data_IF_364655270925
#
_entry.id   IF_364655270925
#
_cell.length_a   1.000
_cell.length_b   1.000
_cell.length_c   1.000
_cell.angle_alpha   90.00
_cell.angle_beta   90.00
_cell.angle_gamma   90.00
#
_symmetry.space_group_name_H-M   'P 1'
#
loop_
_entity.id
_entity.type
_entity.pdbx_description
1 polymer ?
#
# COMPACT_ATOMS: atom_id res chain seq x y z
N UNK A 1 27.22 -31.27 51.02
CA UNK A 1 26.35 -31.05 50.37
C UNK A 1 26.83 -30.36 48.83
N UNK A 2 26.57 -30.69 47.42
CA UNK A 2 27.32 -30.30 46.56
C UNK A 2 26.07 -29.27 45.61
N UNK A 3 26.38 -27.89 45.56
CA UNK A 3 25.72 -26.84 44.56
C UNK A 3 26.48 -27.17 42.96
N UNK A 4 25.39 -27.66 42.50
CA UNK A 4 25.78 -27.86 40.74
C UNK A 4 25.32 -26.48 40.09
N UNK A 5 25.88 -25.91 39.52
CA UNK A 5 25.58 -24.15 39.09
C UNK A 5 25.49 -24.30 37.79
N UNK A 6 24.35 -24.39 37.73
CA UNK A 6 23.63 -24.70 36.05
C UNK A 6 23.65 -23.15 35.50
N UNK A 7 24.50 -23.40 34.36
CA UNK A 7 24.56 -21.80 33.44
C UNK A 7 23.66 -22.31 32.60
N UNK A 8 22.62 -21.14 33.45
CA UNK A 8 21.98 -20.84 31.56
C UNK A 8 22.28 -20.23 30.38
N UNK A 9 22.29 -21.05 29.47
CA UNK A 9 22.73 -20.26 28.06
C UNK A 9 21.28 -19.50 27.55
N UNK A 10 21.26 -18.86 27.64
CA UNK A 10 20.46 -17.54 27.34
C UNK A 10 20.77 -17.90 25.84
N UNK A 11 19.80 -18.13 24.99
CA UNK A 11 19.52 -18.89 23.50
C UNK A 11 19.07 -17.39 23.04
N UNK A 12 19.93 -16.42 22.75
CA UNK A 12 19.56 -14.73 22.48
C UNK A 12 18.69 -15.41 21.15
N UNK A 13 17.32 -15.31 20.92
CA UNK A 13 16.82 -15.42 19.55
C UNK A 13 16.96 -13.87 18.47
N UNK A 14 18.03 -13.94 17.32
CA UNK A 14 17.68 -12.61 17.05
C UNK A 14 16.13 -12.56 15.95
N UNK A 15 15.43 -11.87 17.03
CA UNK A 15 14.01 -11.17 16.53
C UNK A 15 14.81 -10.65 15.01
N UNK A 16 14.76 -10.86 13.98
CA UNK A 16 15.03 -10.18 12.74
C UNK A 16 13.96 -9.17 12.37
N UNK A 17 13.59 -8.29 13.48
CA UNK A 17 12.01 -7.46 13.21
C UNK A 17 12.06 -7.51 11.70
N UNK A 18 11.15 -7.78 11.19
CA UNK A 18 11.07 -6.96 9.87
C UNK A 18 10.36 -5.89 9.63
N UNK A 19 10.81 -5.01 9.14
CA UNK A 19 10.86 -3.91 9.08
C UNK A 19 9.22 -3.92 7.79
N UNK A 20 8.28 -4.06 7.83
CA UNK A 20 7.33 -4.16 6.87
C UNK A 20 6.35 -3.42 7.07
N UNK A 21 6.49 -2.66 8.13
CA UNK A 21 6.01 -1.18 7.87
C UNK A 21 5.97 -0.16 6.89
N UNK A 22 5.08 0.30 6.11
CA UNK A 22 5.37 1.82 5.61
C UNK A 22 6.71 2.23 6.07
N UNK A 23 7.86 2.27 5.41
CA UNK A 23 8.91 2.99 5.89
C UNK A 23 9.94 3.64 5.07
N UNK A 24 10.71 4.79 5.34
CA UNK A 24 11.18 5.20 4.13
C UNK A 24 12.92 5.53 4.93
N UNK A 25 13.70 5.08 4.57
CA UNK A 25 15.03 4.90 4.58
C UNK A 25 15.57 6.73 5.01
N UNK A 26 14.81 7.18 3.90
CA UNK A 26 15.25 8.97 4.44
C UNK A 26 13.46 9.73 3.50
N UNK A 27 13.19 10.41 4.64
CA UNK A 27 12.40 10.87 4.17
C UNK A 27 12.55 12.37 4.03
N UNK A 28 12.57 12.78 2.75
CA UNK A 28 12.83 13.77 2.12
C UNK A 28 11.60 15.46 2.58
N UNK A 29 10.79 15.28 3.35
CA UNK A 29 10.23 16.55 3.99
C UNK A 29 11.04 16.91 5.84
N UNK A 30 12.24 15.52 6.03
CA UNK A 30 12.88 16.13 7.03
C UNK A 30 14.39 16.45 6.89
N UNK A 31 15.03 15.35 5.91
CA UNK A 31 16.30 15.85 5.43
C UNK A 31 16.44 15.63 3.69
N UNK A 32 17.60 16.45 2.99
CA UNK A 32 18.16 16.07 2.01
C UNK A 32 18.30 14.79 1.98
N UNK A 33 17.26 13.90 0.75
CA UNK A 33 17.62 12.35 0.25
C UNK A 33 18.46 12.15 -1.09
N UNK A 34 19.27 11.05 -1.55
CA UNK A 34 19.44 10.74 -2.36
C UNK A 34 18.08 11.02 -3.61
N UNK A 35 18.49 10.90 -4.91
CA UNK A 35 17.64 11.14 -5.75
C UNK A 35 17.20 9.49 -6.10
N UNK A 36 15.67 9.48 -6.82
CA UNK A 36 15.20 8.09 -6.85
C UNK A 36 15.20 7.86 -8.35
N UNK A 37 15.48 6.85 -8.36
CA UNK A 37 15.47 6.19 -10.00
C UNK A 37 14.27 5.88 -10.47
N UNK A 38 14.03 6.03 -11.44
CA UNK A 38 12.61 6.38 -12.84
C UNK A 38 12.44 5.43 -13.55
N UNK A 39 11.00 4.75 -13.52
CA UNK A 39 11.25 3.99 -14.45
C UNK A 39 11.09 4.42 -16.13
N UNK A 40 10.37 5.80 -16.20
CA UNK A 40 10.61 6.82 -17.80
C UNK A 40 10.44 6.31 -19.09
N UNK A 41 10.66 7.59 -19.46
CA UNK A 41 10.84 7.25 -21.22
C UNK A 41 9.71 7.07 -21.80
N UNK A 42 8.52 6.92 -21.22
CA UNK A 42 7.43 6.62 -21.91
C UNK A 42 6.99 5.29 -22.73
N UNK A 43 7.47 4.26 -22.07
CA UNK A 43 7.68 3.09 -22.54
C UNK A 43 7.13 2.64 -21.10
N UNK A 44 6.18 1.22 -20.93
CA UNK A 44 5.55 0.13 -20.17
C UNK A 44 6.50 -0.51 -19.41
N UNK A 45 6.77 -0.30 -18.48
CA UNK A 45 7.00 -1.52 -17.68
C UNK A 45 6.30 -2.84 -17.27
N UNK A 46 5.97 -3.93 -18.08
CA UNK A 46 5.08 -4.76 -17.90
C UNK A 46 6.12 -5.93 -17.29
N UNK A 47 5.66 -6.41 -16.41
CA UNK A 47 5.69 -7.70 -15.77
C UNK A 47 4.93 -8.57 -15.97
N UNK A 48 5.15 -10.48 -16.41
CA UNK A 48 4.28 -10.72 -16.41
C UNK A 48 4.91 -12.20 -15.44
N UNK A 49 4.21 -12.54 -14.12
CA UNK A 49 5.05 -13.17 -13.32
C UNK A 49 4.87 -14.52 -13.75
N UNK A 50 3.79 -15.38 -14.41
CA UNK A 50 3.49 -16.41 -15.15
C UNK A 50 4.56 -16.64 -15.89
N UNK A 51 5.48 -15.88 -16.55
CA UNK A 51 6.71 -16.26 -16.89
C UNK A 51 8.04 -16.40 -16.71
N UNK A 52 7.87 -16.20 -15.24
CA UNK A 52 8.98 -15.83 -13.97
C UNK A 52 8.81 -17.45 -13.79
N UNK A 53 10.45 -17.71 -13.60
CA UNK A 53 11.05 -19.24 -13.13
C UNK A 53 12.15 -18.97 -12.25
N UNK A 54 12.04 -19.63 -10.78
CA UNK A 54 12.81 -20.07 -9.83
C UNK A 54 12.47 -19.03 -8.26
N UNK A 55 13.46 -18.40 -7.51
CA UNK A 55 12.91 -17.92 -6.56
C UNK A 55 13.62 -16.28 -6.45
N UNK A 56 14.31 -15.83 -7.20
CA UNK A 56 15.00 -14.82 -7.29
C UNK A 56 13.97 -13.59 -7.82
N UNK A 57 14.13 -11.92 -7.75
CA UNK A 57 13.39 -11.03 -7.63
C UNK A 57 13.10 -11.12 -9.02
N UNK A 58 12.07 -10.73 -9.81
CA UNK A 58 12.02 -10.79 -11.39
C UNK A 58 13.01 -9.48 -11.72
N UNK A 59 13.15 -9.00 -12.67
CA UNK A 59 14.11 -8.01 -13.13
C UNK A 59 13.53 -6.63 -13.06
N UNK A 60 13.84 -5.25 -12.29
CA UNK A 60 13.17 -4.49 -12.03
C UNK A 60 12.51 -4.47 -10.51
N UNK A 61 12.33 -5.92 -9.85
CA UNK A 61 11.37 -5.53 -8.62
C UNK A 61 12.91 -6.23 -7.25
N UNK A 62 12.25 -5.95 -6.08
CA UNK A 62 13.27 -6.33 -4.99
C UNK A 62 12.72 -6.90 -4.28
N UNK A 63 13.18 -7.76 -3.28
CA UNK A 63 11.98 -8.35 -2.29
C UNK A 63 12.64 -7.47 -0.84
N UNK A 64 11.13 -7.11 -0.34
CA UNK A 64 11.31 -6.62 1.20
C UNK A 64 12.50 -7.77 1.91
N UNK A 65 13.08 -7.55 3.07
CA UNK A 65 13.42 -8.64 3.76
C UNK A 65 13.02 -9.27 4.95
N UNK A 66 13.10 -10.84 4.16
CA UNK A 66 12.49 -11.98 4.69
C UNK A 66 11.74 -12.87 3.78
N UNK A 67 11.34 -11.71 2.56
CA UNK A 67 10.47 -12.37 1.98
C UNK A 67 10.90 -13.77 1.09
N UNK A 68 10.00 -14.47 1.02
CA UNK A 68 10.14 -15.35 0.10
C UNK A 68 9.10 -15.99 -0.74
N UNK A 69 9.60 -15.93 -2.50
CA UNK A 69 8.36 -15.91 -3.38
C UNK A 69 8.51 -17.47 -3.50
N UNK A 70 7.41 -17.76 -4.78
CA UNK A 70 7.62 -18.95 -5.62
C UNK A 70 6.74 -18.30 -6.95
N UNK A 71 7.03 -18.70 -8.02
CA UNK A 71 6.34 -18.03 -9.10
C UNK A 71 5.52 -19.75 -10.02
N UNK A 72 4.54 -19.66 -10.41
CA UNK A 72 4.29 -20.69 -11.42
C UNK A 72 3.35 -19.98 -12.35
N UNK A 73 3.14 -21.01 -13.53
CA UNK A 73 3.05 -20.45 -15.45
C UNK A 73 1.15 -20.35 -14.96
N UNK A 74 0.73 -21.06 -14.18
CA UNK A 74 -1.14 -20.68 -14.02
C UNK A 74 -1.27 -19.46 -12.84
N UNK A 75 -0.53 -19.10 -12.05
CA UNK A 75 -1.41 -17.87 -11.10
C UNK A 75 -0.39 -16.79 -11.07
N UNK A 76 1.21 -16.96 -11.73
CA UNK A 76 2.04 -15.94 -11.52
C UNK A 76 2.60 -15.86 -10.10
N UNK A 77 3.04 -14.45 -9.65
CA UNK A 77 3.86 -14.48 -8.28
C UNK A 77 2.59 -15.17 -7.28
N UNK A 78 3.72 -15.76 -5.86
CA UNK A 78 2.45 -16.23 -5.23
C UNK A 78 2.98 -15.67 -4.30
N UNK A 79 2.27 -14.89 -2.90
CA UNK A 79 2.69 -14.58 -1.71
C UNK A 79 2.36 -14.71 -0.87
N UNK A 80 2.59 -16.82 -0.15
CA UNK A 80 2.58 -17.43 0.26
C UNK A 80 2.98 -16.59 2.02
N UNK A 81 1.51 -17.09 2.86
CA UNK A 81 2.21 -17.01 4.53
C UNK A 81 1.63 -17.89 4.93
N UNK A 82 2.81 -18.49 5.94
CA UNK A 82 2.48 -19.86 6.51
C UNK A 82 2.99 -19.91 7.98
N UNK A 83 2.76 -18.78 8.35
CA UNK A 83 3.30 -18.16 9.57
C UNK A 83 2.93 -17.02 10.22
N UNK A 84 2.43 -16.64 11.47
CA UNK A 84 1.82 -15.35 11.99
C UNK A 84 2.97 -14.29 11.76
N UNK A 85 3.97 -13.94 11.42
CA UNK A 85 4.72 -12.92 11.08
C UNK A 85 5.14 -13.10 9.69
N UNK A 86 4.06 -13.88 8.42
CA UNK A 86 4.78 -14.12 7.06
C UNK A 86 4.23 -12.99 6.56
N UNK A 87 4.96 -12.06 5.43
CA UNK A 87 4.61 -10.62 4.92
C UNK A 87 5.37 -10.77 3.63
N UNK A 88 5.55 -12.06 2.53
CA UNK A 88 6.17 -11.73 1.67
C UNK A 88 5.61 -10.02 0.90
N UNK A 89 6.57 -9.34 0.50
CA UNK A 89 6.28 -8.36 0.10
C UNK A 89 7.58 -8.10 -1.28
N UNK A 90 6.90 -7.92 -2.48
CA UNK A 90 7.79 -7.02 -3.35
C UNK A 90 7.46 -6.09 -3.77
N UNK A 91 8.64 -5.23 -4.32
CA UNK A 91 8.58 -4.19 -4.60
C UNK A 91 9.17 -3.42 -5.75
N UNK A 92 8.91 -2.31 -6.67
CA UNK A 92 9.47 -1.98 -7.90
C UNK A 92 11.11 -1.26 -7.52
N UNK A 93 11.84 -1.64 -8.37
CA UNK A 93 13.58 -0.98 -7.92
C UNK A 93 13.53 0.26 -8.17
N UNK A 94 12.13 0.93 -8.90
CA UNK A 94 12.53 2.48 -9.48
C UNK A 94 11.13 2.94 -9.13
N UNK A 95 11.00 4.05 -9.41
CA UNK A 95 9.78 4.45 -9.10
C UNK A 95 9.28 5.24 -10.68
N UNK A 96 8.09 5.96 -10.23
CA UNK A 96 7.01 6.09 -11.35
C UNK A 96 6.41 7.48 -10.62
N UNK A 97 6.20 8.89 -11.78
CA UNK A 97 5.53 9.70 -10.92
C UNK A 97 4.26 10.22 -11.90
N UNK A 98 3.34 9.79 -11.20
CA UNK A 98 2.58 10.04 -12.42
C UNK A 98 2.42 9.09 -13.04
N UNK A 99 1.08 8.29 -13.48
CA UNK A 99 0.56 7.88 -15.23
C UNK A 99 -0.33 6.84 -14.44
N UNK A 100 -0.46 5.44 -15.04
CA UNK A 100 -1.17 4.28 -14.62
C UNK A 100 -0.72 2.87 -14.69
N UNK A 101 -1.17 2.39 -13.07
CA UNK A 101 -0.84 1.23 -12.78
C UNK A 101 -1.84 -0.02 -12.48
N UNK A 102 -1.93 -1.20 -13.47
CA UNK A 102 -2.70 -2.19 -13.93
C UNK A 102 -2.25 -3.20 -13.19
N UNK A 103 -2.78 -4.12 -12.24
CA UNK A 103 -2.22 -5.71 -11.81
C UNK A 103 -3.77 -6.46 -11.86
N UNK A 104 -3.34 -7.72 -12.63
CA UNK A 104 -4.48 -8.52 -12.40
C UNK A 104 -3.88 -9.71 -11.51
N UNK A 105 -4.96 -9.60 -10.72
CA UNK A 105 -4.79 -9.90 -8.99
C UNK A 105 -5.80 -10.71 -8.59
N UNK A 106 -5.09 -11.85 -7.84
CA UNK A 106 -6.45 -12.27 -6.51
C UNK A 106 -5.92 -12.74 -5.11
N UNK A 107 -6.77 -12.03 -4.42
CA UNK A 107 -6.12 -11.77 -2.90
C UNK A 107 -6.08 -13.14 -2.39
N UNK A 108 -5.68 -13.10 -0.46
CA UNK A 108 -5.55 -13.97 -0.03
C UNK A 108 -7.24 -14.28 1.13
N UNK A 109 -7.56 -15.37 0.96
CA UNK A 109 -8.54 -15.93 2.11
C UNK A 109 -7.99 -15.93 3.43
N UNK A 110 -9.24 -15.49 4.50
CA UNK A 110 -8.45 -15.69 5.87
C UNK A 110 -8.64 -14.39 6.17
N UNK A 111 -9.62 -14.42 7.71
CA UNK A 111 -9.39 -14.06 8.83
C UNK A 111 -8.39 -13.17 9.22
N UNK A 112 -7.87 -12.51 9.27
CA UNK A 112 -6.96 -11.72 9.69
C UNK A 112 -5.82 -11.75 8.78
N UNK A 113 -6.01 -11.90 7.96
CA UNK A 113 -5.36 -12.07 6.48
C UNK A 113 -5.48 -10.42 5.70
N UNK A 114 -4.48 -9.85 4.60
CA UNK A 114 -4.64 -9.03 3.85
C UNK A 114 -3.79 -8.72 2.87
N UNK A 115 -4.17 -8.27 1.97
CA UNK A 115 -3.73 -8.16 0.17
C UNK A 115 -3.73 -7.27 0.36
N UNK A 116 -2.53 -6.98 -0.01
CA UNK A 116 -2.22 -4.88 -0.83
C UNK A 116 -1.28 -5.23 -2.07
N UNK A 117 -1.79 -3.74 -2.52
CA UNK A 117 -1.35 -3.02 -3.65
C UNK A 117 -1.44 -1.86 -3.72
N UNK A 118 -0.12 -0.83 -3.25
CA UNK A 118 0.24 0.01 -3.07
C UNK A 118 0.84 0.74 -3.81
N UNK A 119 0.71 1.95 -4.27
CA UNK A 119 2.12 2.99 -4.87
C UNK A 119 2.62 4.06 -3.28
N UNK A 120 3.66 4.01 -2.73
CA UNK A 120 4.16 4.76 -1.89
C UNK A 120 6.03 5.37 -1.91
N UNK A 121 5.62 6.71 -1.98
CA UNK A 121 6.98 7.38 -1.95
C UNK A 121 7.61 7.07 -0.52
N UNK A 122 9.18 7.92 -0.79
CA UNK A 122 9.94 8.00 0.43
C UNK A 122 9.29 9.31 1.20
N UNK A 123 8.38 10.48 1.10
CA UNK A 123 7.33 11.01 2.35
C UNK A 123 6.48 10.25 2.63
N UNK A 124 6.21 9.03 2.19
CA UNK A 124 5.42 8.55 2.76
C UNK A 124 3.62 8.89 2.08
N UNK A 125 3.80 9.49 1.04
CA UNK A 125 2.48 9.79 0.07
C UNK A 125 2.06 8.65 -0.50
N UNK A 126 1.10 8.20 -0.34
CA UNK A 126 0.73 6.28 -0.32
C UNK A 126 -0.82 6.52 -1.26
N UNK A 127 -0.29 5.46 -2.35
CA UNK A 127 -2.07 5.21 -3.07
C UNK A 127 -2.40 3.91 -2.89
N UNK A 128 -3.31 3.00 -1.99
CA UNK A 128 -3.70 1.22 -2.27
C UNK A 128 -4.65 1.21 -2.72
N UNK A 129 -5.01 -0.01 -2.95
CA UNK A 129 -5.50 -1.26 -2.44
C UNK A 129 -5.37 -2.39 -1.74
N UNK A 130 -6.40 -2.15 -0.63
CA UNK A 130 -6.17 -3.21 0.44
C UNK A 130 -7.81 -4.64 0.65
N UNK A 131 -7.21 -6.03 0.58
CA UNK A 131 -8.21 -6.99 0.60
C UNK A 131 -8.33 -7.51 1.99
N UNK A 132 -9.51 -7.15 2.41
CA UNK A 132 -9.71 -8.17 3.55
C UNK A 132 -9.55 -9.24 3.38
N UNK A 133 -9.44 -10.49 4.14
CA UNK A 133 -9.60 -12.08 3.43
C UNK A 133 -10.74 -12.25 3.99
N UNK A 134 -11.40 -11.72 5.24
CA UNK A 134 -12.55 -12.27 5.53
C UNK A 134 -13.65 -11.65 4.87
N UNK A 135 -13.56 -10.78 3.53
CA UNK A 135 -14.62 -10.13 3.06
C UNK A 135 -14.93 -10.39 1.70
N UNK A 136 -15.16 -11.18 0.91
CA UNK A 136 -15.54 -11.84 -0.18
C UNK A 136 -16.31 -10.76 -1.17
N UNK A 137 -17.05 -9.95 -0.94
CA UNK A 137 -17.62 -9.11 -1.14
C UNK A 137 -17.31 -7.42 -1.59
N UNK A 138 -16.25 -7.19 -1.12
CA UNK A 138 -16.07 -5.84 -1.08
C UNK A 138 -14.18 -5.35 -1.11
N UNK A 139 -13.44 -4.80 -1.81
CA UNK A 139 -12.26 -4.28 -1.75
C UNK A 139 -12.33 -2.79 -1.10
N UNK A 140 -10.75 -2.90 -0.50
CA UNK A 140 -10.68 -1.14 0.30
C UNK A 140 -9.94 -0.11 -0.65
N UNK A 141 -10.74 1.09 -0.79
CA UNK A 141 -9.59 1.78 -1.47
C UNK A 141 -8.55 2.91 -0.22
N UNK A 142 -7.55 3.39 -0.23
CA UNK A 142 -7.03 4.05 0.81
C UNK A 142 -6.29 5.56 0.22
N UNK A 143 -5.82 6.18 0.96
CA UNK A 143 -4.97 6.96 0.52
C UNK A 143 -4.33 8.12 1.52
N UNK A 144 -2.47 8.01 1.70
CA UNK A 144 -2.08 8.84 2.48
C UNK A 144 -1.19 10.27 1.96
N UNK A 145 -1.24 10.76 2.41
CA UNK A 145 -0.77 11.84 2.29
C UNK A 145 0.62 12.42 3.21
N UNK A 146 2.42 12.42 3.00
CA UNK A 146 3.38 13.16 3.96
C UNK A 146 2.91 12.07 5.71
N UNK A 147 2.57 10.77 5.04
CA UNK A 147 2.62 9.76 6.61
C UNK A 147 1.67 10.12 7.19
N UNK A 148 0.82 11.13 6.83
CA UNK A 148 -0.02 11.45 7.87
C UNK A 148 -1.60 10.51 8.11
N UNK A 149 -1.56 9.99 10.05
CA UNK A 149 -2.45 9.32 10.30
C UNK A 149 -3.36 10.02 11.15
N UNK A 150 -3.22 11.46 11.22
CA UNK A 150 -4.14 12.16 12.65
C UNK A 150 -5.93 11.73 12.37
N UNK A 151 -6.36 11.03 10.68
CA UNK A 151 -7.24 10.53 10.65
C UNK A 151 -7.75 9.63 9.90
N UNK A 152 -8.73 8.70 10.22
CA UNK A 152 -9.19 7.48 9.39
C UNK A 152 -10.07 7.62 8.80
N UNK A 153 -10.37 8.51 8.10
CA UNK A 153 -12.03 8.66 7.23
C UNK A 153 -11.63 8.72 5.78
N UNK A 154 -10.18 7.90 5.00
CA UNK A 154 -10.17 8.21 3.54
C UNK A 154 -10.24 6.97 3.28
N UNK A 155 -10.56 5.22 4.03
CA UNK A 155 -10.67 4.19 3.38
C UNK A 155 -11.83 4.31 2.87
N UNK A 156 -12.58 3.68 1.70
CA UNK A 156 -13.71 3.67 1.02
C UNK A 156 -13.62 1.99 0.28
N UNK A 157 -14.19 1.34 0.84
CA UNK A 157 -14.88 -0.11 0.11
C UNK A 157 -16.43 0.06 -0.81
N UNK A 158 -15.21 -0.79 -1.67
CA UNK A 158 -15.91 -1.00 -3.36
C UNK A 158 -16.74 -2.16 -2.81
N UNK A 159 -18.09 -2.15 -3.34
CA UNK A 159 -18.86 -3.24 -3.56
C UNK A 159 -18.46 -4.53 -4.79
N UNK A 160 -17.96 -5.19 -4.47
CA UNK A 160 -16.93 -6.40 -5.88
C UNK A 160 -17.47 -7.65 -5.54
N UNK A 161 -18.18 -8.63 -6.43
CA UNK A 161 -18.30 -10.03 -6.12
C UNK A 161 -16.82 -10.91 -6.12
N UNK A 162 -16.76 -11.04 -5.55
CA UNK A 162 -15.31 -12.31 -5.21
C UNK A 162 -14.56 -11.61 -5.15
N UNK A 163 -14.67 -10.50 -4.27
CA UNK A 163 -13.25 -9.40 -4.45
C UNK A 163 -12.13 -10.08 -4.10
N UNK A 164 -12.07 -11.37 -3.32
CA UNK A 164 -10.46 -12.09 -2.62
C UNK A 164 -10.94 -13.49 -3.06
N UNK A 165 -11.87 -14.21 -3.69
CA UNK A 165 -11.68 -15.75 -4.19
C UNK A 165 -11.76 -15.39 -5.63
N UNK A 166 -12.17 -14.22 -6.56
CA UNK A 166 -11.92 -14.18 -7.73
C UNK A 166 -10.56 -13.32 -8.35
N UNK A 167 -10.72 -13.54 -9.51
CA UNK A 167 -9.77 -12.60 -10.26
C UNK A 167 -10.02 -11.44 -11.13
N UNK A 168 -9.61 -10.18 -10.35
CA UNK A 168 -10.21 -8.77 -10.81
C UNK A 168 -8.64 -8.23 -11.77
N UNK A 169 -8.72 -7.14 -12.34
CA UNK A 169 -7.58 -6.64 -13.19
C UNK A 169 -8.28 -5.47 -12.10
N UNK A 170 -7.13 -4.57 -10.84
CA UNK A 170 -7.06 -3.55 -10.51
C UNK A 170 -6.03 -2.27 -10.68
N UNK A 171 -6.65 -1.61 -11.22
CA UNK A 171 -5.92 -0.26 -12.20
C UNK A 171 -6.33 1.19 -11.15
N UNK A 172 -5.21 1.88 -10.81
CA UNK A 172 -4.73 3.09 -10.24
C UNK A 172 -4.36 4.15 -11.52
N UNK A 173 -5.18 5.08 -11.88
CA UNK A 173 -4.59 6.21 -12.92
C UNK A 173 -4.52 7.26 -12.00
N UNK A 174 -3.40 7.56 -11.77
CA UNK A 174 -2.69 9.26 -11.25
C UNK A 174 -2.21 9.85 -12.00
N UNK A 175 -2.39 10.99 -11.59
CA UNK A 175 -2.44 12.51 -12.11
C UNK A 175 -2.00 13.55 -10.84
N UNK A 176 -1.38 14.41 -11.27
CA UNK A 176 -1.29 15.80 -10.60
C UNK A 176 -2.97 16.38 -9.75
N UNK A 177 -3.91 16.13 -10.65
CA UNK A 177 -5.55 17.11 -10.58
C UNK A 177 -6.37 16.04 -9.74
N UNK A 178 -6.11 14.52 -10.02
CA UNK A 178 -6.59 13.58 -9.00
C UNK A 178 -5.96 12.18 -9.54
N UNK A 179 -6.24 11.18 -8.19
CA UNK A 179 -6.46 9.59 -8.37
C UNK A 179 -7.91 9.03 -8.82
N UNK A 180 -7.80 7.64 -9.36
CA UNK A 180 -8.72 7.41 -9.61
C UNK A 180 -8.59 5.73 -9.88
N UNK A 181 -9.70 5.46 -9.03
CA UNK A 181 -9.55 3.50 -9.20
C UNK A 181 -10.39 3.33 -9.85
N UNK A 182 -10.06 1.88 -10.83
CA UNK A 182 -11.15 0.79 -11.09
C UNK A 182 -10.89 -0.44 -11.34
N UNK A 183 -11.98 -1.40 -11.41
CA UNK A 183 -11.52 -2.72 -11.33
C UNK A 183 -11.90 -3.40 -12.89
N UNK A 184 -12.10 -4.46 -12.90
CA UNK A 184 -11.83 -4.98 -14.05
C UNK A 184 -12.20 -4.09 -15.18
N UNK A 185 -12.75 -4.09 -16.47
CA UNK A 185 -13.38 -3.32 -17.69
C UNK A 185 -14.32 -2.24 -17.34
N UNK A 186 -14.44 -1.70 -16.09
CA UNK A 186 -15.45 -0.72 -15.87
C UNK A 186 -15.02 0.55 -16.34
N UNK A 187 -15.99 1.67 -16.91
CA UNK A 187 -15.19 2.56 -18.04
C UNK A 187 -15.36 3.40 -17.15
N UNK A 188 -16.26 3.07 -15.93
CA UNK A 188 -16.36 4.38 -14.51
C UNK A 188 -15.52 3.81 -13.71
N UNK A 189 -14.35 4.85 -12.96
CA UNK A 189 -13.99 4.50 -11.63
C UNK A 189 -15.05 4.71 -10.41
N UNK A 190 -14.71 3.14 -9.99
CA UNK A 190 -15.11 3.08 -8.28
C UNK A 190 -14.92 4.26 -7.54
N UNK A 191 -13.86 5.33 -7.38
CA UNK A 191 -13.58 5.76 -6.61
C UNK A 191 -12.63 7.18 -7.52
N UNK A 192 -12.97 8.43 -7.16
CA UNK A 192 -12.25 9.70 -7.78
C UNK A 192 -12.00 10.46 -6.52
N UNK A 193 -10.79 10.24 -6.16
CA UNK A 193 -9.90 11.55 -5.67
C UNK A 193 -9.42 12.79 -6.10
N UNK A 194 -10.36 13.98 -6.20
CA UNK A 194 -9.52 15.26 -6.58
C UNK A 194 -8.55 15.78 -5.85
N UNK A 195 -7.28 16.06 -6.25
CA UNK A 195 -6.60 17.09 -5.60
C UNK A 195 -6.55 18.13 -4.40
N UNK A 196 -7.97 18.69 -5.09
CA UNK A 196 -8.43 19.51 -3.87
C UNK A 196 -9.35 19.05 -2.53
N UNK A 197 -9.79 17.86 -2.89
CA UNK A 197 -10.85 17.08 -2.15
C UNK A 197 -10.31 17.92 -0.73
N UNK A 198 -11.75 17.75 -0.05
CA UNK A 198 -11.36 17.98 1.72
C UNK A 198 -10.25 16.75 2.87
N UNK A 199 -10.35 16.01 2.60
CA UNK A 199 -9.66 14.68 2.88
C UNK A 199 -8.31 15.10 2.03
N UNK A 200 -8.02 15.33 1.36
CA UNK A 200 -6.66 16.11 0.79
C UNK A 200 -5.87 17.43 1.32
N UNK A 201 -6.93 17.79 2.73
CA UNK A 201 -6.62 19.08 2.69
C UNK A 201 -6.61 20.09 1.86
N UNK A 202 -7.35 19.78 0.75
CA UNK A 202 -6.90 20.97 -0.58
C UNK A 202 -5.36 20.74 -1.00
N UNK A 203 -5.15 19.58 -1.33
CA UNK A 203 -3.59 19.51 -1.90
C UNK A 203 -2.86 18.97 -1.51
N UNK A 204 -2.60 19.21 0.15
CA UNK A 204 -1.48 19.26 0.91
C UNK A 204 -1.44 17.59 1.29
N UNK A 205 -2.16 17.11 1.65
CA UNK A 205 -2.09 15.63 2.02
C UNK A 205 -2.60 14.50 0.68
N UNK A 206 -2.63 15.38 -0.59
CA UNK A 206 -2.49 14.74 -1.94
C UNK A 206 -1.74 14.13 -2.41
N UNK A 207 -1.63 12.34 -2.74
CA UNK A 207 -0.70 11.97 -2.83
C UNK A 207 0.76 12.59 -4.73
N UNK A 208 1.80 12.36 -4.59
CA UNK A 208 2.07 13.88 -5.70
C UNK A 208 3.54 13.49 -5.73
N UNK A 209 3.88 12.78 -5.03
CA UNK A 209 5.82 12.36 -4.99
C UNK A 209 6.03 11.15 -5.52
N UNK A 210 6.90 11.13 -6.16
CA UNK A 210 7.80 9.84 -6.90
C UNK A 210 7.51 8.42 -6.00
N UNK A 211 6.73 7.94 -6.27
CA UNK A 211 6.12 6.28 -5.98
C UNK A 211 6.95 5.05 -6.54
N UNK A 212 7.68 3.88 -5.60
CA UNK A 212 7.58 2.49 -6.43
C UNK A 212 6.12 1.90 -5.97
N UNK A 213 5.85 1.25 -6.89
CA UNK A 213 4.92 -0.01 -6.59
C UNK A 213 4.91 -1.03 -5.58
N UNK A 214 4.12 -1.51 -4.72
CA UNK A 214 4.30 -2.64 -3.77
C UNK A 214 3.22 -3.27 -4.18
N UNK A 215 3.50 -5.27 -3.87
CA UNK A 215 2.65 -5.62 -3.91
C UNK A 215 2.83 -7.02 -2.96
N UNK A 216 2.11 -7.45 -1.92
CA UNK A 216 2.22 -7.98 -0.94
C UNK A 216 1.05 -8.96 -0.36
N UNK A 217 1.08 -9.46 0.56
CA UNK A 217 -0.06 -10.50 1.44
C UNK A 217 0.90 -10.62 3.25
N UNK A 218 -0.05 -10.18 3.74
CA UNK A 218 0.27 -9.98 5.14
C UNK A 218 -0.72 -10.08 6.19
N UNK A 219 -0.55 -10.82 7.45
CA UNK A 219 -1.24 -11.39 8.23
C UNK A 219 -1.78 -9.71 9.30
N UNK A 220 -3.12 -8.97 8.89
CA UNK A 220 -3.48 -8.31 9.91
C UNK A 220 -3.93 -8.65 11.48
N UNK A 221 -4.13 -9.65 11.50
CA UNK A 221 -4.20 -9.94 13.06
C UNK A 221 -3.44 -11.24 13.67
N UNK A 222 -2.16 -11.53 13.92
CA UNK A 222 -1.16 -12.38 14.40
C UNK A 222 -2.33 -13.84 15.44
N UNK A 223 -2.93 -13.32 16.37
CA UNK A 223 -3.84 -14.31 17.23
C UNK A 223 -4.16 -13.34 17.94
N UNK A 224 -4.93 -14.07 19.42
CA UNK A 224 -6.05 -13.31 19.74
C UNK A 224 -5.22 -12.61 20.89
N UNK A 225 -3.91 -12.33 21.24
CA UNK A 225 -3.07 -11.31 22.38
C UNK A 225 -2.91 -10.16 21.10
N UNK A 226 -2.92 -10.77 19.51
CA UNK A 226 -2.50 -9.32 19.22
C UNK A 226 -3.65 -8.83 19.30
N UNK A 227 -5.04 -8.99 19.07
CA UNK A 227 -6.16 -8.77 18.99
C UNK A 227 -6.68 -8.15 20.40
N UNK A 228 -5.58 -8.31 21.34
CA UNK A 228 -6.24 -7.38 23.29
C UNK A 228 -4.98 -6.93 23.10
N UNK A 229 -3.90 -6.70 22.62
CA UNK A 229 -2.96 -5.29 22.40
C UNK A 229 -3.76 -3.94 22.22
N UNK A 230 -3.89 -3.36 23.00
CA UNK A 230 -4.31 -1.84 22.36
C UNK A 230 -3.34 -1.16 21.06
N UNK A 231 -2.23 -1.49 21.18
CA UNK A 231 -1.25 -1.17 20.06
C UNK A 231 -1.57 -1.90 18.90
N UNK A 232 -2.20 -2.98 18.72
CA UNK A 232 -2.95 -3.40 17.33
C UNK A 232 -3.73 -3.95 17.34
N UNK A 233 -5.25 -3.71 18.33
CA UNK A 233 -6.77 -3.72 18.54
C UNK A 233 -7.21 -3.35 17.42
N UNK A 234 -6.58 -1.78 16.96
CA UNK A 234 -7.11 -1.40 15.76
C UNK A 234 -7.04 -2.15 14.47
N UNK A 235 -6.09 -2.61 14.13
CA UNK A 235 -5.55 -3.02 13.16
C UNK A 235 -6.37 -4.65 13.04
N UNK A 236 -6.47 -5.25 13.87
CA UNK A 236 -6.77 -6.85 14.26
C UNK A 236 -8.47 -6.74 13.82
N UNK A 237 -8.94 -5.68 14.49
CA UNK A 237 -10.56 -5.49 14.52
C UNK A 237 -10.74 -4.93 12.57
N UNK A 238 -10.01 -4.23 12.25
CA UNK A 238 -10.18 -3.75 10.75
C UNK A 238 -9.88 -4.54 9.91
N UNK A 239 -8.80 -6.36 10.18
CA UNK A 239 -8.83 -7.22 9.23
C UNK A 239 -9.65 -8.01 9.76
N UNK A 240 -10.86 -8.07 10.23
CA UNK A 240 -11.56 -9.15 10.62
C UNK A 240 -10.94 -10.38 11.58
N UNK A 241 -10.19 -9.99 12.05
CA UNK A 241 -10.08 -10.60 14.07
C UNK A 241 -8.93 -11.24 13.99
N UNK A 242 -8.39 -12.48 14.55
CA UNK A 242 -7.36 -13.14 14.81
C UNK A 242 -7.04 -14.11 13.62
N UNK A 243 -6.18 -14.27 12.60
CA UNK A 243 -5.79 -14.93 11.61
C UNK A 243 -5.82 -16.81 12.43
N UNK A 244 -5.97 -17.87 11.83
CA UNK A 244 -6.06 -18.89 12.31
C UNK A 244 -4.22 -19.73 11.73
N UNK A 245 -3.28 -20.20 12.14
CA UNK A 245 -2.58 -20.96 11.82
C UNK A 245 -2.52 -22.61 12.26
N UNK A 246 -3.69 -22.77 12.70
CA UNK A 246 -4.04 -24.53 13.05
C UNK A 246 -3.11 -25.36 12.21
N UNK A 247 -3.41 -26.41 12.20
CA UNK A 247 -2.68 -27.85 11.15
C UNK A 247 -1.55 -27.10 9.87
N UNK A 248 -1.26 -27.12 9.20
CA UNK A 248 -1.18 -26.76 7.36
C UNK A 248 -1.62 -25.62 7.11
N UNK A 249 -2.62 -24.70 7.48
CA UNK A 249 -2.89 -23.31 6.99
C UNK A 249 -2.30 -23.00 6.44
N UNK A 250 -2.57 -21.80 5.02
CA UNK A 250 -1.60 -21.59 4.16
C UNK A 250 -2.50 -20.85 3.66
N UNK A 251 -1.72 -19.23 3.49
CA UNK A 251 -2.90 -18.38 2.86
C UNK A 251 -1.94 -17.34 1.42
N UNK A 252 -2.68 -17.79 0.24
CA UNK A 252 -1.76 -17.21 -0.77
C UNK A 252 -2.56 -16.14 -1.41
N UNK A 253 -1.77 -15.21 -1.35
CA UNK A 253 -2.03 -14.06 -2.57
C UNK A 253 -1.81 -14.56 -4.02
N UNK A 254 -1.94 -14.16 -5.11
CA UNK A 254 -1.65 -14.30 -6.25
C UNK A 254 -1.93 -12.92 -7.55
N UNK A 255 -0.34 -12.48 -8.38
CA UNK A 255 -0.34 -11.35 -9.16
C UNK A 255 -0.02 -12.35 -10.48
N UNK A 256 -1.09 -12.36 -11.65
CA UNK A 256 -0.26 -12.59 -12.65
C UNK A 256 0.74 -11.65 -13.81
N UNK A 257 0.21 -10.58 -13.98
CA UNK A 257 0.86 -9.29 -14.50
C UNK A 257 0.59 -7.86 -13.77
N UNK A 258 1.44 -7.54 -14.07
CA UNK A 258 1.30 -5.75 -13.99
C UNK A 258 1.83 -4.91 -15.08
N UNK A 259 1.04 -3.78 -15.64
CA UNK A 259 1.29 -3.02 -16.62
C UNK A 259 1.69 -1.30 -15.69
N UNK A 260 3.04 -1.02 -15.47
CA UNK A 260 2.83 0.34 -15.33
C UNK A 260 3.26 1.02 -16.22
N UNK A 261 2.56 2.51 -17.04
CA UNK A 261 3.03 3.35 -17.57
C UNK A 261 3.27 4.52 -16.71
N UNK A 262 4.19 4.91 -16.31
CA UNK A 262 5.46 6.24 -15.82
C UNK A 262 4.93 7.17 -16.72
N UNK A 263 3.78 8.69 -16.16
CA UNK A 263 3.88 9.92 -17.10
C UNK A 263 5.09 10.69 -16.62
N UNK A 264 5.70 10.16 -15.84
CA UNK A 264 7.01 11.28 -15.74
C UNK A 264 8.31 11.17 -16.56
N UNK A 265 9.49 11.92 -16.38
CA UNK A 265 10.10 12.32 -17.47
C UNK A 265 11.54 10.68 -16.76
N UNK A 266 11.22 10.37 -15.87
CA UNK A 266 12.46 8.88 -15.36
C UNK A 266 13.57 9.75 -15.18
N UNK A 267 14.95 8.73 -15.18
CA UNK A 267 16.01 9.52 -14.85
C UNK A 267 16.24 9.36 -13.03
N UNK A 268 16.55 10.17 -12.68
CA UNK A 268 16.74 10.75 -11.20
C UNK A 268 15.56 11.68 -10.81
N UNK A 269 14.52 10.89 -9.92
CA UNK A 269 13.59 12.06 -9.25
C UNK A 269 14.26 12.74 -8.15
N UNK A 270 14.41 13.90 -7.68
CA UNK A 270 15.34 14.97 -6.79
C UNK A 270 13.95 15.79 -6.47
N UNK A 271 14.04 16.09 -4.43
CA UNK A 271 13.60 16.53 -3.76
C UNK A 271 13.82 18.25 -3.86
N UNK A 272 13.91 18.95 -4.44
CA UNK A 272 14.68 20.41 -4.77
C UNK A 272 14.49 21.05 -3.06
N UNK A 273 13.15 20.72 -2.45
CA UNK A 273 13.09 21.56 -1.39
C UNK A 273 12.60 20.42 -0.11
N UNK A 274 12.02 20.74 1.02
CA UNK A 274 11.47 19.57 1.90
C UNK A 274 9.83 20.03 1.88
N UNK A 275 9.09 20.42 0.82
CA UNK A 275 8.07 20.61 0.75
C UNK A 275 6.99 19.26 0.93
N UNK A 276 7.92 18.22 -0.08
CA UNK A 276 6.68 17.07 -0.61
C UNK A 276 5.97 17.53 -1.52
N UNK A 277 6.01 18.85 -2.07
CA UNK A 277 5.48 19.36 -3.45
C UNK A 277 5.39 18.62 -5.02
N UNK A 278 4.73 18.38 -5.77
CA UNK A 278 4.64 17.85 -6.92
C UNK A 278 5.93 18.53 -7.65
N UNK A 279 5.60 19.87 -7.38
CA UNK A 279 6.64 21.32 -7.99
C UNK A 279 8.00 21.25 -7.81
N UNK A 280 8.72 20.61 -6.40
CA UNK A 280 9.59 20.78 -5.86
C UNK A 280 10.97 19.29 -6.42
N UNK A 281 9.92 18.36 -7.61
CA UNK A 281 10.33 17.56 -7.74
C UNK A 281 11.22 17.88 -8.90
N UNK A 282 12.82 16.97 -9.24
CA UNK A 282 13.23 17.54 -10.96
C UNK A 282 13.63 16.31 -11.10
N UNK A 283 13.26 16.15 -12.34
CA UNK A 283 13.93 14.54 -12.98
C UNK A 283 14.77 15.25 -13.88
N UNK A 284 16.46 14.25 -13.74
CA UNK A 284 17.37 14.34 -14.39
C UNK A 284 17.11 13.83 -15.97
N UNK A 285 15.82 13.58 -16.46
CA UNK A 285 15.94 13.61 -17.94
C UNK A 285 14.52 14.79 -18.54
N UNK A 286 14.09 15.83 -17.53
CA UNK A 286 13.49 16.61 -18.20
C UNK A 286 14.71 17.48 -19.17
N UNK A 287 13.90 17.97 -20.28
CA UNK A 287 14.19 18.06 -21.20
C UNK A 287 14.98 17.65 -22.72
N UNK A 288 15.24 15.78 -21.81
CA UNK A 288 15.77 15.08 -22.77
C UNK A 288 14.95 13.87 -23.22
N UNK A 289 14.35 13.98 -22.20
CA UNK A 289 13.43 12.48 -23.12
C UNK A 289 11.64 12.52 -22.39
N UNK A 290 11.37 13.70 -21.96
CA UNK A 290 10.28 13.99 -21.34
C UNK A 290 9.04 14.50 -22.79
N UNK A 291 8.27 13.31 -22.95
CA UNK A 291 7.30 14.01 -24.13
C UNK A 291 7.21 15.45 -24.37
N UNK A 292 6.66 15.73 -25.51
CA UNK A 292 6.39 17.30 -25.61
C UNK A 292 4.59 16.96 -25.81
N UNK A 293 4.53 17.10 -24.65
CA UNK A 293 2.76 17.61 -24.76
C UNK A 293 2.85 18.85 -24.30
N UNK A 294 2.75 19.97 -25.87
CA UNK A 294 3.32 21.18 -25.65
C UNK A 294 1.69 22.08 -25.36
N UNK A 295 1.88 22.14 -23.80
CA UNK A 295 0.54 23.25 -23.54
C UNK A 295 1.59 24.34 -23.52
N UNK A 296 0.87 25.64 -24.72
CA UNK A 296 1.96 26.80 -24.53
C UNK A 296 1.82 27.56 -23.35
N UNK A 297 3.45 27.61 -22.99
CA UNK A 297 3.67 28.78 -22.12
C UNK A 297 3.74 29.75 -22.81
N UNK A 298 2.70 30.72 -22.39
CA UNK A 298 2.72 32.18 -22.74
C UNK A 298 3.54 33.07 -21.92
N UNK A 299 4.94 32.75 -22.56
CA UNK A 299 6.12 33.35 -21.76
C UNK A 299 6.44 34.59 -22.49
N UNK A 300 5.53 35.95 -21.86
CA UNK A 300 5.42 37.04 -22.20
C UNK A 300 6.87 37.90 -22.03
N UNK A 301 7.99 37.82 -22.88
CA UNK A 301 9.17 38.26 -22.91
C UNK A 301 8.46 40.01 -22.94
N UNK A 302 9.38 40.56 -21.61
CA UNK A 302 9.30 42.53 -21.50
C UNK A 302 10.60 42.57 -21.65
N UNK A 303 11.46 42.58 -22.75
CA UNK A 303 12.80 43.54 -22.79
C UNK A 303 12.28 44.43 -23.88
N UNK A 304 13.00 45.78 -22.83
CA UNK A 304 13.14 46.93 -23.13
C UNK A 304 14.09 47.22 -24.15
N UNK A 305 14.02 48.12 -25.05
CA UNK A 305 14.87 48.59 -25.94
C UNK A 305 14.74 50.47 -26.55
N UNK A 306 14.97 51.67 -25.78
CA UNK A 306 15.05 52.48 -25.99
C UNK A 306 15.73 53.00 -26.98
N UNK A 307 15.77 53.70 -28.48
CA UNK A 307 16.87 54.75 -28.56
C UNK A 307 15.54 55.29 -29.80
N UNK A 308 15.66 56.90 -29.79
CA UNK A 308 15.45 57.74 -30.16
C UNK A 308 16.52 58.18 -31.50
N UNK A 309 15.90 58.85 -32.80
CA UNK A 309 15.36 60.05 -32.96
C UNK A 309 14.85 60.28 -34.61
N UNK A 310 13.83 61.32 -34.96
CA UNK A 310 13.93 61.91 -36.35
C UNK A 310 13.73 61.50 -37.43
N UNK A 311 13.01 61.84 -38.81
CA UNK A 311 12.33 63.08 -38.69
C UNK A 311 11.26 63.21 -39.57
N UNK A 312 10.00 63.70 -40.08
CA UNK A 312 9.40 64.34 -41.07
C UNK A 312 9.02 63.21 -42.38
N UNK A 313 7.53 63.58 -42.22
CA UNK A 313 7.26 62.99 -43.64
C UNK A 313 5.66 63.78 -43.41
N UNK A 314 5.39 65.12 -44.09
CA UNK A 314 4.11 65.65 -43.73
C UNK A 314 3.08 65.15 -45.31
N UNK A 315 2.08 65.13 -45.57
CA UNK A 315 0.81 65.27 -46.49
C UNK A 315 -0.24 63.28 -46.66
N UNK A 316 -1.00 64.12 -46.95
CA UNK A 316 -2.15 64.80 -47.01
C UNK A 316 -3.45 64.18 -47.13
N UNK A 317 -4.48 64.64 -46.59
CA UNK A 317 -6.25 64.32 -46.19
C UNK A 317 -6.53 63.87 -47.50
N UNK A 318 -7.65 62.82 -47.88
CA UNK A 318 -8.48 62.99 -48.77
C UNK A 318 -9.56 61.68 -48.25
N UNK A 319 -10.74 61.73 -47.39
CA UNK A 319 -12.10 62.12 -47.65
C UNK A 319 -13.50 61.22 -48.62
N UNK A 320 -13.75 60.58 -48.31
CA UNK A 320 -15.11 60.01 -48.83
C UNK A 320 -16.02 58.88 -47.73
N UNK A 321 -16.46 59.12 -46.79
CA UNK A 321 -17.97 58.69 -47.51
C UNK A 321 -18.43 57.37 -47.81
N UNK A 322 -19.49 56.85 -46.88
CA UNK A 322 -20.62 56.54 -46.28
C UNK A 322 -20.94 56.16 -45.06
N UNK A 323 -21.42 56.72 -44.05
CA UNK A 323 -22.76 56.46 -43.70
C UNK A 323 -23.64 55.32 -44.06
N UNK A 324 -24.56 54.94 -43.01
CA UNK A 324 -25.50 55.34 -41.89
C UNK A 324 -26.07 53.86 -41.51
N UNK A 325 -26.14 54.50 -40.09
CA UNK A 325 -27.17 54.25 -38.58
C UNK A 325 -27.69 52.91 -38.93
N UNK A 326 -28.61 52.29 -38.05
CA UNK A 326 -28.77 52.01 -36.37
C UNK A 326 -28.60 50.90 -35.63
N UNK A 327 -28.10 51.06 -34.11
CA UNK A 327 -29.13 51.47 -33.13
C UNK A 327 -30.20 50.91 -33.36
N UNK A 328 -30.81 50.55 -32.63
CA UNK A 328 -30.73 50.39 -30.99
C UNK A 328 -31.52 49.65 -29.76
N UNK A 329 -30.76 49.31 -28.42
CA UNK A 329 -31.14 48.52 -27.36
C UNK A 329 -32.78 48.22 -26.63
N UNK A 330 -33.30 47.18 -25.81
CA UNK A 330 -32.34 47.58 -24.37
C UNK A 330 -33.08 45.52 -24.00
N UNK A 331 -32.32 45.96 -22.01
CA UNK A 331 -32.22 44.98 -21.69
C UNK A 331 -33.99 44.75 -21.37
N UNK A 332 -34.69 43.43 -20.60
CA UNK A 332 -35.15 43.04 -19.31
C UNK A 332 -36.23 41.74 -18.83
N UNK A 333 -35.53 41.10 -18.21
CA UNK A 333 -36.75 40.14 -17.95
C UNK A 333 -37.77 40.75 -16.59
N UNK A 334 -38.64 39.87 -15.99
CA UNK A 334 -38.53 38.43 -15.93
C UNK A 334 -40.11 37.87 -15.82
N UNK A 335 -40.32 36.21 -15.85
CA UNK A 335 -41.60 35.85 -14.90
C UNK A 335 -42.86 35.86 -15.30
N UNK A 336 -43.93 34.72 -15.74
CA UNK A 336 -44.23 33.94 -14.99
C UNK A 336 -45.96 32.94 -16.00
N UNK A 337 -45.89 31.35 -15.58
CA UNK A 337 -46.45 30.69 -15.53
C UNK A 337 -47.61 30.20 -16.45
N UNK A 338 -47.75 29.20 -17.11
CA UNK A 338 -48.74 28.13 -16.74
C UNK A 338 -48.65 27.08 -17.40
N UNK A 339 -48.36 25.70 -16.37
CA UNK A 339 -49.78 24.98 -16.54
C UNK A 339 -49.96 23.55 -17.31
N UNK A 340 -49.68 22.60 -17.21
CA UNK A 340 -50.38 20.95 -16.70
C UNK A 340 -49.30 20.01 -16.30
N UNK A 341 -49.84 19.24 -16.21
CA UNK A 341 -49.79 17.86 -15.48
C UNK A 341 -50.63 16.42 -15.36
N UNK A 342 -50.49 15.76 -14.64
CA UNK A 342 -51.52 14.47 -14.34
C UNK A 342 -50.93 13.41 -15.21
N UNK A 343 -50.62 12.06 -15.08
CA UNK A 343 -51.22 10.96 -14.07
C UNK A 343 -50.39 10.86 -13.35
N UNK A 344 -50.88 10.55 -11.89
CA UNK A 344 -50.65 9.59 -10.78
C UNK A 344 -51.67 7.78 -10.55
N UNK A 345 -50.66 7.40 -9.27
CA UNK A 345 -51.50 6.53 -8.62
C UNK A 345 -50.50 5.95 -7.79
N UNK A 346 -50.46 5.35 -6.14
CA UNK A 346 -50.46 5.92 -5.57
C UNK A 346 -51.02 5.25 -3.99
N UNK A 347 -50.06 4.65 -3.24
CA UNK A 347 -50.17 4.49 -1.76
C UNK A 347 -51.31 3.22 -1.51
N UNK A 348 -51.13 2.55 -0.16
CA UNK A 348 -50.52 2.76 0.94
C UNK A 348 -49.73 1.88 1.78
N UNK A 349 -49.28 2.60 2.66
CA UNK A 349 -48.55 1.87 4.20
C UNK A 349 -49.64 2.18 5.25
N UNK A 350 -49.54 1.20 6.24
CA UNK A 350 -50.35 0.93 7.43
C UNK A 350 -50.06 0.10 8.37
N UNK A 351 -50.10 0.25 9.71
CA UNK A 351 -50.29 -0.81 10.73
C UNK A 351 -49.24 -1.91 11.91
N UNK A 352 -48.75 -1.49 12.51
CA UNK A 352 -48.16 -2.12 13.68
C UNK A 352 -49.07 -3.40 14.08
N UNK A 353 -48.64 -4.85 14.72
CA UNK A 353 -49.26 -4.77 15.80
C UNK A 353 -48.05 -5.32 17.02
N UNK A 354 -48.44 -5.33 18.12
CA UNK A 354 -47.30 -6.24 19.55
C UNK A 354 -47.44 -7.45 19.51
N UNK A 355 -46.21 -8.26 20.61
CA UNK A 355 -47.09 -8.92 21.31
C UNK A 355 -47.12 -10.68 21.23
N UNK A 356 -46.79 -11.39 20.67
CA UNK A 356 -46.69 -12.93 20.38
C UNK A 356 -45.47 -13.75 21.52
N UNK A 357 -45.56 -14.26 22.52
CA UNK A 357 -44.69 -15.40 23.70
C UNK A 357 -45.16 -16.45 23.45
N UNK A 358 -44.48 -17.42 22.44
CA UNK A 358 -43.63 -19.15 22.97
C UNK A 358 -42.37 -19.38 22.53
N UNK A 359 -41.11 -19.47 23.27
CA UNK A 359 -41.79 -20.97 24.55
C UNK A 359 -42.35 -22.25 23.56
N UNK A 360 -40.79 -23.11 23.47
CA UNK A 360 -41.03 -24.14 23.55
C UNK A 360 -40.09 -24.80 23.84
N UNK A 361 -40.09 -25.63 25.70
CA UNK A 361 -39.07 -26.47 26.05
C UNK A 361 -38.86 -27.79 25.94
N UNK A 362 -37.75 -28.21 25.99
CA UNK A 362 -37.75 -29.86 26.22
C UNK A 362 -36.19 -30.02 25.56
N UNK A 363 -35.55 -30.38 26.88
CA UNK A 363 -35.61 -31.34 27.90
C UNK A 363 -34.20 -32.69 26.95
N UNK A 364 -33.43 -33.34 27.27
CA UNK A 364 -32.98 -33.48 28.66
C UNK A 364 -31.48 -34.05 29.03
N UNK A 365 -30.89 -33.16 29.97
CA UNK A 365 -29.99 -33.69 30.71
C UNK A 365 -29.62 -35.41 30.46
N UNK A 366 -28.21 -35.72 30.96
CA UNK A 366 -27.62 -36.94 31.24
C UNK A 366 -25.80 -37.02 31.34
N UNK A 367 -25.95 -37.26 33.12
CA UNK A 367 -24.48 -37.24 33.49
C UNK A 367 -24.29 -38.36 33.41
N UNK A 368 -22.59 -38.38 33.42
CA UNK A 368 -21.93 -40.18 33.64
C UNK A 368 -20.35 -39.68 34.26
N UNK A 369 -20.01 -39.81 35.56
CA UNK A 369 -18.64 -40.01 36.08
C UNK A 369 -18.85 -41.15 36.87
N UNK A 370 -17.26 -41.88 37.24
CA UNK A 370 -16.80 -42.94 38.28
C UNK A 370 -16.82 -44.34 36.57
N UNK A 371 -15.95 -45.17 36.64
CA UNK A 371 -14.68 -45.47 38.06
C UNK A 371 -13.78 -46.01 37.68
N UNK A 372 -12.49 -45.68 38.01
CA UNK A 372 -11.32 -46.62 38.60
C UNK A 372 -10.95 -48.35 38.30
N UNK A 373 -10.03 -48.37 37.97
CA UNK A 373 -9.10 -49.46 38.69
C UNK A 373 -7.86 -50.29 37.54
N UNK A 374 -6.47 -49.60 38.31
CA UNK A 374 -5.41 -50.82 38.36
C UNK A 374 -4.80 -52.06 37.63
N UNK A 375 -4.11 -52.09 37.11
CA UNK A 375 -3.17 -53.41 36.25
C UNK A 375 -2.14 -53.09 36.31
N UNK A 376 -0.85 -54.01 36.81
CA UNK A 376 0.46 -53.77 36.65
C UNK A 376 0.89 -54.87 35.63
N UNK A 377 2.00 -54.55 35.28
CA UNK A 377 2.70 -55.66 34.71
C UNK A 377 4.05 -55.38 34.19
N UNK A 378 5.31 -55.61 34.50
CA UNK A 378 6.64 -56.03 34.81
C UNK A 378 7.34 -56.67 33.60
N UNK A 379 8.93 -56.77 32.96
CA UNK A 379 10.05 -57.21 32.85
C UNK A 379 10.26 -57.15 31.45
N UNK A 380 11.70 -56.69 30.78
CA UNK A 380 12.79 -56.99 31.33
C UNK A 380 13.54 -57.20 29.94
N UNK A 381 15.01 -56.85 29.30
CA UNK A 381 16.21 -57.30 30.24
C UNK A 381 17.26 -57.10 29.76
N UNK A 382 18.57 -56.76 30.07
CA UNK A 382 19.81 -56.62 29.17
C UNK A 382 20.38 -55.37 28.76
N UNK A 383 21.29 -54.59 28.82
CA UNK A 383 22.59 -54.81 30.09
C UNK A 383 24.13 -54.63 29.21
N UNK A 384 24.54 -53.74 29.90
CA UNK A 384 26.47 -53.45 29.99
C UNK A 384 26.58 -54.04 28.80
N UNK A 385 28.69 -53.93 28.54
CA UNK A 385 29.47 -52.84 29.24
C UNK A 385 30.80 -52.56 28.00
N UNK A 386 31.42 -51.76 27.71
CA UNK A 386 32.81 -51.53 28.13
C UNK A 386 33.66 -50.30 27.13
N UNK A 387 33.72 -49.47 27.54
CA UNK A 387 35.80 -49.10 27.99
C UNK A 387 36.85 -49.06 26.96
N UNK A 388 37.75 -48.38 26.41
CA UNK A 388 37.97 -47.37 27.45
C UNK A 388 39.66 -46.47 26.26
N UNK A 389 39.77 -45.36 26.39
CA UNK A 389 40.89 -44.77 25.99
C UNK A 389 41.42 -44.49 24.65
N UNK A 390 42.59 -43.30 24.52
CA UNK A 390 43.13 -43.42 23.18
C UNK A 390 43.55 -41.48 22.99
N UNK A 391 44.22 -40.87 23.73
CA UNK A 391 44.72 -39.67 23.47
C UNK A 391 45.40 -39.37 22.53
N UNK A 392 45.89 -38.56 21.38
CA UNK A 392 47.10 -38.04 20.73
C UNK A 392 46.70 -36.59 20.68
N UNK A 393 48.45 -36.22 20.16
CA UNK A 393 48.06 -34.14 20.05
C UNK A 393 48.75 -34.43 19.46
N UNK A 394 48.73 -33.16 18.18
CA UNK A 394 49.35 -32.26 17.63
C UNK A 394 48.89 -31.11 17.12
N UNK A 395 50.19 -29.99 17.04
CA UNK A 395 49.67 -28.52 17.01
C UNK A 395 50.38 -28.08 15.76
N UNK A 396 49.32 -26.77 15.12
CA UNK A 396 50.01 -25.64 14.13
C UNK A 396 49.77 -24.63 14.19
N UNK A 397 50.11 -23.77 14.20
CA UNK A 397 49.88 -22.25 14.11
C UNK A 397 48.65 -21.00 13.56
N UNK A 398 48.39 -20.07 14.30
CA UNK A 398 48.22 -19.27 13.58
C UNK A 398 48.33 -18.24 12.54
N UNK A 399 47.45 -17.53 12.34
CA UNK A 399 47.37 -16.06 12.16
C UNK A 399 46.32 -15.17 12.20
N UNK A 400 46.33 -13.60 13.30
CA UNK A 400 45.25 -12.67 13.66
C UNK A 400 45.10 -11.96 12.99
N UNK A 401 43.75 -11.84 12.12
CA UNK A 401 43.40 -10.37 11.86
C UNK A 401 42.62 -9.44 12.74
N UNK A 402 43.25 -8.29 12.79
CA UNK A 402 42.90 -7.33 13.61
C UNK A 402 41.78 -6.49 13.30
N UNK A 403 40.55 -6.45 13.67
CA UNK A 403 39.31 -5.38 13.41
C UNK A 403 39.36 -4.60 14.26
N UNK A 404 39.53 -3.30 13.41
CA UNK A 404 39.27 -2.15 14.35
C UNK A 404 38.13 -1.86 15.16
N UNK A 405 38.09 -1.48 16.90
CA UNK A 405 37.04 -0.57 17.19
C UNK A 405 36.38 0.38 16.96
N UNK A 406 34.91 0.17 16.49
CA UNK A 406 34.23 1.14 16.10
C UNK A 406 33.36 1.35 17.11
N UNK A 407 32.91 2.65 17.83
CA UNK A 407 32.79 2.90 19.07
C UNK A 407 31.52 2.58 19.82
N UNK A 408 31.17 2.04 20.45
CA UNK A 408 30.05 1.57 21.17
C UNK A 408 29.18 2.66 21.89
N UNK A 409 28.53 3.01 21.30
CA UNK A 409 26.67 4.02 21.89
C UNK A 409 26.28 3.08 22.01
N UNK A 410 26.25 3.28 23.59
CA UNK A 410 25.23 2.57 25.07
C UNK A 410 23.76 3.21 24.59
N UNK A 411 22.38 2.79 23.86
CA UNK A 411 21.16 2.82 24.34
C UNK A 411 20.64 1.99 25.27
N UNK A 412 19.63 2.08 25.83
CA UNK A 412 19.50 1.87 27.27
C UNK A 412 17.93 0.38 26.86
N UNK A 413 18.24 -0.21 27.86
CA UNK A 413 17.12 -1.84 27.62
C UNK A 413 16.00 -1.18 27.72
N UNK A 414 15.25 -0.14 26.63
CA UNK A 414 13.19 0.15 26.82
C UNK A 414 13.18 0.95 25.36
N UNK A 415 13.44 -0.08 24.33
CA UNK A 415 12.94 0.03 22.77
C UNK A 415 12.94 -1.94 22.22
N UNK A 416 12.57 -2.25 22.94
CA UNK A 416 11.70 -4.25 22.17
C UNK A 416 9.93 -4.23 22.30
N UNK A 417 9.37 -4.74 21.55
CA UNK A 417 8.20 -4.70 21.10
C UNK A 417 7.69 -3.29 20.12
N UNK A 418 7.26 -3.38 19.04
CA UNK A 418 6.67 -3.33 18.23
C UNK A 418 7.07 -3.65 16.63
N UNK A 419 7.67 -4.60 16.28
CA UNK A 419 7.78 -4.75 14.59
C UNK A 419 7.01 -6.06 14.11
N UNK A 420 5.87 -5.95 13.26
CA UNK A 420 5.51 -7.03 12.04
C UNK A 420 4.33 -6.30 11.43
N UNK A 421 3.78 -6.16 10.46
CA UNK A 421 2.60 -6.17 10.14
C UNK A 421 2.00 -4.89 9.49
N UNK A 422 2.22 -4.58 8.70
CA UNK A 422 1.06 -3.34 7.67
C UNK A 422 2.03 -2.98 6.47
N UNK A 423 1.53 -3.30 5.23
CA UNK A 423 2.00 -1.87 4.03
C UNK A 423 1.23 -0.76 4.18
N UNK A 424 0.27 -0.26 4.54
CA UNK A 424 -0.01 0.54 4.80
C UNK A 424 0.15 1.93 6.10
N UNK A 425 0.21 2.93 5.85
CA UNK A 425 0.78 3.89 6.89
C UNK A 425 -0.25 3.92 8.56
N UNK A 426 -1.54 3.70 7.67
CA UNK A 426 -2.39 4.11 8.72
C UNK A 426 -2.77 3.31 10.31
N UNK A 427 -2.88 1.77 10.56
CA UNK A 427 -3.49 1.68 11.23
C UNK A 427 -2.48 1.37 12.29
N UNK A 428 -1.59 1.41 12.43
CA UNK A 428 -0.49 1.30 13.99
C UNK A 428 -0.89 2.31 14.57
N UNK A 429 -1.69 3.14 14.85
CA UNK A 429 -1.94 3.83 16.00
C UNK A 429 -3.12 4.42 16.63
N UNK A 430 -4.05 3.12 16.14
CA UNK A 430 -5.48 3.35 16.96
C UNK A 430 -5.45 2.32 18.04
#
# INVERSE_FOLDING_TARGET
MRFTIATATAVLSALQAANAQTFTACDPTKKTCPGDSGIGNGKPFNTDFTSVSGTDAPTGWTYADGTTMSYDSANGANFKISTKTGAPTISTSQYIMFGNVSTYAKASPGTGIVSSFILESDDLDEIDWEWLGSNDGSVESNFFGKGNVTTYDRAIYHPISQAVTGWHTYNIEWTKDYVKWYVDDMVTPVRILAYDDPKTIKGTQFPQTPMKIKLGNWVGCADAAAAADPKTQGTCQWAGGPASFDGSASYSMYVKNISISDAGCGGTYTYSDMTGSFDSIKSSNEGASCGSSSSPSSSADSSSAASSTTASGTASSTASASTVSSGTTTASAPNSTTTASISTSTVPAGASPSSGNATATGSSSGSGSNDTSTGSGSTGTGATTSNAGGASSSSTSTPQITANSASSHKYGTVELVVMALGLGVGYLVM
#
